data_IF_674999710585
#
_entry.id   IF_674999710585
#
_cell.length_a   1.000
_cell.length_b   1.000
_cell.length_c   1.000
_cell.angle_alpha   90.00
_cell.angle_beta   90.00
_cell.angle_gamma   90.00
#
_symmetry.space_group_name_H-M   'P 1'
#
loop_
_entity.id
_entity.type
_entity.pdbx_description
1 polymer ?
#
# COMPACT_ATOMS: atom_id res chain seq x y z
N UNK A 1 2.40 -4.53 29.24
CA UNK A 1 2.68 -4.63 27.32
C UNK A 1 1.57 -4.49 26.51
N UNK A 2 1.67 -4.11 25.56
CA UNK A 2 0.29 -4.01 24.34
C UNK A 2 0.60 -4.60 23.51
N UNK A 3 -0.36 -5.33 22.55
CA UNK A 3 0.02 -6.15 22.06
C UNK A 3 -0.70 -5.66 20.47
N UNK A 4 0.09 -5.50 19.09
CA UNK A 4 -0.54 -5.38 17.91
C UNK A 4 0.05 -6.86 17.06
N UNK A 5 -0.78 -6.36 16.08
CA UNK A 5 -0.82 -7.28 14.66
C UNK A 5 -0.95 -7.02 13.17
N UNK A 6 -0.50 -7.84 12.84
CA UNK A 6 -0.93 -7.58 10.46
C UNK A 6 -2.11 -8.68 10.50
N UNK A 7 -2.95 -8.54 10.08
CA UNK A 7 -4.07 -9.69 9.67
C UNK A 7 -4.05 -9.64 8.05
N UNK A 8 -4.38 -11.14 7.59
CA UNK A 8 -3.78 -11.41 5.94
C UNK A 8 -3.71 -12.85 5.38
N UNK A 9 -3.94 -12.66 4.66
CA UNK A 9 -3.56 -14.16 3.81
C UNK A 9 -2.92 -14.25 2.23
N UNK A 10 -1.76 -14.49 2.14
CA UNK A 10 -0.37 -14.95 3.44
C UNK A 10 -0.19 -13.49 4.12
N UNK A 11 0.29 -13.58 5.11
CA UNK A 11 1.38 -12.61 6.02
C UNK A 11 2.42 -12.97 7.02
N UNK A 12 2.84 -14.18 6.54
CA UNK A 12 3.97 -14.70 7.29
C UNK A 12 5.27 -14.01 6.49
N UNK A 13 5.33 -13.42 5.10
CA UNK A 13 6.80 -12.93 4.39
C UNK A 13 6.24 -11.36 5.17
N UNK A 14 5.16 -10.62 5.55
CA UNK A 14 5.26 -9.41 6.32
C UNK A 14 6.09 -8.56 6.73
N UNK A 15 6.85 -7.78 6.66
CA UNK A 15 7.69 -7.14 7.17
C UNK A 15 7.84 -5.85 8.15
N UNK A 16 6.12 -6.43 8.26
CA UNK A 16 5.75 -5.12 9.42
C UNK A 16 6.26 -6.11 10.77
N UNK A 17 5.98 -6.84 11.25
CA UNK A 17 6.50 -7.29 12.46
C UNK A 17 8.02 -6.47 12.91
N UNK A 18 8.95 -7.33 12.04
CA UNK A 18 10.05 -6.38 11.94
C UNK A 18 10.77 -4.81 12.37
N UNK A 19 9.94 -4.26 11.27
CA UNK A 19 9.91 -2.86 11.52
C UNK A 19 9.09 -1.98 12.70
N UNK A 20 7.84 -2.56 13.09
CA UNK A 20 7.19 -1.99 14.20
C UNK A 20 7.77 -2.22 15.86
N UNK A 21 7.85 -3.69 16.27
CA UNK A 21 9.15 -4.29 17.09
C UNK A 21 10.37 -3.35 17.09
N UNK A 22 11.24 -3.26 16.07
CA UNK A 22 12.51 -2.33 15.94
C UNK A 22 11.69 -0.57 16.57
N UNK A 23 10.82 -0.48 15.92
CA UNK A 23 10.16 1.05 16.47
C UNK A 23 10.03 1.08 17.62
N UNK A 24 9.00 -0.08 18.65
CA UNK A 24 8.73 -0.33 20.02
C UNK A 24 9.69 -0.47 21.00
N UNK A 25 10.92 -0.69 20.41
CA UNK A 25 12.22 -1.27 21.58
C UNK A 25 13.03 0.44 21.12
N UNK A 26 12.97 0.78 20.41
CA UNK A 26 13.96 2.34 19.89
C UNK A 26 13.53 3.09 21.21
N UNK A 27 12.38 3.61 21.11
CA UNK A 27 11.28 4.15 22.43
C UNK A 27 11.29 3.48 23.79
N UNK A 28 11.73 2.54 23.64
CA UNK A 28 11.57 1.71 25.24
C UNK A 28 10.02 1.56 25.14
N UNK A 29 8.91 1.46 24.53
CA UNK A 29 7.92 0.78 24.89
C UNK A 29 7.69 -0.25 25.33
N UNK A 30 6.58 -1.00 26.16
CA UNK A 30 6.23 -2.36 25.97
C UNK A 30 5.51 -2.65 25.49
N UNK A 31 5.66 -3.32 23.96
CA UNK A 31 4.73 -3.55 23.14
C UNK A 31 5.58 -4.33 22.03
N UNK A 32 4.58 -5.08 21.60
CA UNK A 32 4.82 -6.39 20.49
C UNK A 32 3.93 -6.16 19.28
N UNK A 33 4.56 -6.36 18.47
CA UNK A 33 3.94 -6.59 16.95
C UNK A 33 4.04 -8.16 16.14
N UNK A 34 3.06 -8.99 15.42
CA UNK A 34 3.00 -9.74 15.34
C UNK A 34 2.08 -10.19 14.02
N UNK A 35 2.42 -11.52 12.93
CA UNK A 35 1.93 -11.66 12.18
C UNK A 35 0.60 -12.63 12.81
N UNK A 36 -0.70 -12.77 12.30
CA UNK A 36 -1.79 -13.37 12.30
C UNK A 36 -2.61 -13.52 10.92
N UNK A 37 -2.04 -15.10 10.49
CA UNK A 37 -2.92 -15.04 9.39
C UNK A 37 -4.12 -15.67 9.50
N UNK A 38 -4.94 -15.11 8.91
CA UNK A 38 -6.45 -14.90 8.62
C UNK A 38 -7.20 -15.48 7.23
N UNK A 39 -7.68 -16.53 7.50
CA UNK A 39 -8.07 -16.82 5.89
C UNK A 39 -9.76 -15.90 5.98
N UNK A 40 -9.90 -15.82 4.67
CA UNK A 40 -11.12 -15.16 4.20
C UNK A 40 -12.49 -15.46 4.81
N UNK A 41 -12.42 -16.71 4.97
CA UNK A 41 -13.91 -17.34 5.94
C UNK A 41 -13.72 -16.92 7.58
N UNK A 42 -12.09 -16.65 8.22
CA UNK A 42 -12.29 -16.69 9.12
C UNK A 42 -12.15 -14.99 9.35
N UNK A 43 -12.74 -14.23 8.60
CA UNK A 43 -12.09 -12.92 9.37
C UNK A 43 -13.13 -12.42 10.55
N UNK A 44 -14.36 -12.73 10.41
CA UNK A 44 -15.26 -12.62 11.14
C UNK A 44 -14.80 -13.04 12.75
N UNK A 45 -14.91 -14.06 13.15
CA UNK A 45 -14.58 -14.73 14.22
C UNK A 45 -12.85 -14.51 14.61
N UNK A 46 -11.94 -14.45 13.77
CA UNK A 46 -10.78 -13.40 13.91
C UNK A 46 -11.08 -11.70 14.55
N UNK A 47 -11.46 -11.07 14.08
CA UNK A 47 -11.93 -9.93 14.80
C UNK A 47 -12.74 -9.83 16.09
N UNK A 48 -13.50 -10.87 16.26
CA UNK A 48 -14.17 -10.62 17.81
C UNK A 48 -12.96 -12.00 19.01
N UNK A 49 -12.13 -12.68 17.92
CA UNK A 49 -11.15 -13.03 19.06
C UNK A 49 -10.02 -11.55 19.44
N UNK A 50 -9.53 -10.77 18.59
CA UNK A 50 -8.81 -9.54 18.73
C UNK A 50 -9.65 -8.72 19.56
N UNK A 51 -10.76 -8.62 19.39
CA UNK A 51 -11.35 -7.60 20.41
C UNK A 51 -11.55 -8.60 21.93
N UNK A 52 -11.33 -9.50 21.93
CA UNK A 52 -11.91 -10.16 23.50
C UNK A 52 -10.80 -10.41 23.90
N UNK A 53 -9.31 -10.15 22.88
CA UNK A 53 -7.48 -10.17 23.77
C UNK A 53 -7.37 -8.88 24.16
N UNK A 54 -8.28 -8.08 23.87
CA UNK A 54 -8.01 -6.28 24.06
C UNK A 54 -7.25 -5.70 23.31
N UNK A 55 -7.02 -6.39 21.89
CA UNK A 55 -5.98 -5.55 20.87
C UNK A 55 -5.51 -3.91 20.91
N UNK A 56 -4.58 -3.77 20.90
CA UNK A 56 -4.46 -1.97 21.38
C UNK A 56 -4.16 -1.82 19.51
N UNK A 57 -4.25 -2.26 18.45
CA UNK A 57 -4.75 -2.11 17.40
C UNK A 57 -3.90 -3.63 16.21
N UNK A 58 -4.33 -2.98 15.16
CA UNK A 58 -3.90 -3.55 14.29
C UNK A 58 -3.91 -3.09 12.55
N UNK A 59 -2.66 -3.43 11.45
CA UNK A 59 -2.59 -3.65 10.41
C UNK A 59 -4.02 -4.74 9.30
N UNK A 60 -4.07 -4.38 8.29
CA UNK A 60 -5.35 -5.24 7.78
C UNK A 60 -4.51 -5.41 5.99
N UNK A 61 -3.72 -6.48 5.77
CA UNK A 61 -3.69 -6.20 4.55
C UNK A 61 -4.38 -8.13 3.01
N UNK A 62 -4.16 -7.95 2.41
CA UNK A 62 -4.85 -8.73 1.61
C UNK A 62 -5.53 -10.32 2.06
N UNK A 63 -6.50 -10.20 2.00
CA UNK A 63 -7.78 -9.79 0.89
C UNK A 63 -8.49 -8.78 1.54
N UNK A 64 -8.36 -8.61 2.91
CA UNK A 64 -9.39 -7.76 4.00
C UNK A 64 -9.35 -6.38 3.64
N UNK A 65 -8.80 -5.84 3.28
CA UNK A 65 -8.76 -4.36 3.44
C UNK A 65 -9.93 -3.51 3.03
N UNK A 66 -10.73 -4.16 2.47
CA UNK A 66 -12.30 -3.62 2.07
C UNK A 66 -13.48 -4.46 2.56
N UNK A 67 -13.33 -5.93 2.64
CA UNK A 67 -14.04 -6.79 4.44
C UNK A 67 -13.98 -6.43 5.66
N UNK A 68 -13.07 -5.92 6.08
CA UNK A 68 -12.99 -5.30 7.11
C UNK A 68 -13.85 -4.26 7.72
N UNK A 69 -14.14 -3.22 6.94
CA UNK A 69 -14.99 -2.23 7.14
C UNK A 69 -16.34 -2.58 7.54
N UNK A 70 -17.08 -3.56 7.95
CA UNK A 70 -18.39 -3.96 7.97
C UNK A 70 -18.16 -4.04 9.15
N UNK A 71 -16.70 -4.38 10.27
CA UNK A 71 -16.43 -4.78 11.59
C UNK A 71 -16.03 -3.77 12.46
N UNK A 72 -15.69 -2.54 11.97
CA UNK A 72 -15.46 -1.08 12.61
C UNK A 72 -16.53 -0.17 12.78
N UNK A 73 -16.57 0.19 13.92
CA UNK A 73 -17.54 1.23 14.84
C UNK A 73 -17.50 2.37 13.76
N UNK A 74 -15.90 3.08 13.22
CA UNK A 74 -15.35 4.14 12.98
C UNK A 74 -14.97 4.37 11.77
N UNK A 75 -15.01 4.72 10.59
CA UNK A 75 -13.63 4.62 9.68
C UNK A 75 -13.71 6.43 9.68
N UNK A 76 -11.93 7.27 8.98
CA UNK A 76 -11.84 7.97 8.98
C UNK A 76 -12.78 8.60 7.62
N UNK A 77 -12.77 9.74 7.44
CA UNK A 77 -13.01 9.98 5.77
C UNK A 77 -12.16 9.67 4.33
N UNK A 78 -10.79 9.47 4.59
CA UNK A 78 -10.27 9.13 3.87
C UNK A 78 -10.31 7.67 3.39
N UNK A 79 -10.42 7.06 4.63
CA UNK A 79 -10.65 5.38 4.39
C UNK A 79 -12.20 5.11 4.05
N UNK A 80 -13.10 5.85 4.28
CA UNK A 80 -13.98 5.92 3.77
C UNK A 80 -14.58 6.31 1.94
N UNK A 81 -13.82 6.93 1.57
CA UNK A 81 -13.31 7.63 0.42
C UNK A 81 -12.46 6.32 -0.33
N UNK A 82 -11.91 5.92 0.18
CA UNK A 82 -11.14 4.62 -0.52
C UNK A 82 -12.17 3.08 -0.31
N UNK A 83 -12.90 3.20 0.30
CA UNK A 83 -13.72 2.25 0.62
C UNK A 83 -12.85 0.62 1.06
N UNK A 84 -11.70 0.87 1.89
CA UNK A 84 -10.73 0.14 1.98
C UNK A 84 -9.98 0.96 3.37
N UNK A 85 -9.65 0.10 4.38
CA UNK A 85 -8.81 0.08 5.42
C UNK A 85 -7.78 -0.71 5.79
N UNK A 86 -6.53 -0.31 5.76
CA UNK A 86 -5.43 -1.13 6.52
C UNK A 86 -4.92 -0.96 7.92
N UNK A 87 -4.86 -0.02 8.89
CA UNK A 87 -5.29 0.64 10.14
C UNK A 87 -5.66 0.45 10.96
N UNK A 88 -6.09 -0.44 12.24
CA UNK A 88 -7.02 -0.61 12.96
C UNK A 88 -6.54 0.28 14.33
N UNK A 89 -7.44 1.03 15.50
CA UNK A 89 -6.90 1.29 16.76
C UNK A 89 -7.86 0.80 17.41
N UNK A 90 -7.44 0.40 19.00
CA UNK A 90 -8.87 -0.26 19.38
C UNK A 90 -8.99 0.92 20.68
N UNK A 91 -10.40 1.50 20.71
CA UNK A 91 -10.66 2.92 21.78
C UNK A 91 -11.36 2.45 22.75
N UNK A 92 -11.16 1.96 23.60
CA UNK A 92 -12.32 1.55 24.56
C UNK A 92 -13.33 0.65 24.67
N UNK A 93 -12.42 -0.24 23.41
CA UNK A 93 -13.11 -1.91 23.07
C UNK A 93 -13.62 -1.83 21.40
N UNK A 94 -13.80 -0.26 21.09
CA UNK A 94 -14.45 -0.23 20.04
C UNK A 94 -13.22 0.04 19.07
N UNK A 95 -13.78 -0.92 17.60
CA UNK A 95 -12.44 -0.37 16.45
C UNK A 95 -12.76 1.05 15.78
N UNK A 96 -11.44 1.82 15.54
CA UNK A 96 -11.81 2.69 14.61
C UNK A 96 -10.26 2.28 13.30
N UNK A 97 -11.15 2.05 12.14
CA UNK A 97 -10.07 2.35 10.56
C UNK A 97 -9.82 3.43 10.47
N UNK A 98 -8.51 3.19 9.94
CA UNK A 98 -7.52 4.55 9.11
C UNK A 98 -7.35 3.32 7.80
N UNK A 99 -6.57 4.53 6.87
CA UNK A 99 -6.15 3.87 5.33
C UNK A 99 -4.41 4.42 5.43
N UNK A 100 -3.23 4.13 6.04
CA UNK A 100 -2.14 5.12 6.27
C UNK A 100 -1.57 4.23 4.72
N UNK A 101 -2.61 3.86 3.81
CA UNK A 101 -1.51 3.58 2.27
C UNK A 101 -1.21 4.63 1.43
N UNK A 102 -3.10 5.63 1.78
CA UNK A 102 -2.98 6.99 1.19
C UNK A 102 -2.25 8.11 1.37
N UNK A 103 -1.63 8.24 2.20
CA UNK A 103 -0.26 8.89 2.63
C UNK A 103 0.59 8.56 2.54
N UNK A 104 0.95 7.07 2.54
CA UNK A 104 2.06 6.17 2.62
C UNK A 104 2.46 6.19 0.66
N UNK A 105 1.65 6.02 -0.11
CA UNK A 105 1.77 6.22 -1.60
C UNK A 105 2.42 7.76 -2.48
N UNK A 106 1.86 8.79 -1.23
CA UNK A 106 2.05 9.84 -2.05
C UNK A 106 3.52 10.73 -1.42
N UNK A 107 3.88 10.05 -0.12
CA UNK A 107 5.02 10.69 0.66
C UNK A 107 6.46 10.37 -0.52
N UNK A 108 6.82 9.20 -1.28
CA UNK A 108 7.83 9.27 -1.55
C UNK A 108 7.69 9.87 -2.93
N UNK A 109 6.63 10.41 -3.46
CA UNK A 109 6.56 11.14 -4.68
C UNK A 109 7.15 12.80 -4.20
N UNK A 110 5.91 13.24 -2.86
CA UNK A 110 6.81 13.94 -2.22
C UNK A 110 7.93 15.15 -1.82
N UNK A 111 8.51 13.70 -1.38
CA UNK A 111 9.67 13.98 -1.29
C UNK A 111 10.76 14.47 -2.63
N UNK A 112 10.32 13.19 -2.98
CA UNK A 112 11.33 13.84 -4.45
C UNK A 112 11.33 15.24 -5.43
N UNK A 113 9.94 15.96 -4.70
CA UNK A 113 9.57 17.28 -5.30
C UNK A 113 8.80 17.00 -6.97
N UNK A 114 8.04 15.50 -6.88
CA UNK A 114 7.27 15.82 -7.78
C UNK A 114 6.10 16.45 -8.32
N UNK A 115 6.11 17.25 -9.47
CA UNK A 115 5.22 18.20 -9.89
C UNK A 115 4.12 17.32 -10.53
N UNK A 116 2.97 17.29 -9.65
CA UNK A 116 1.63 16.76 -10.05
C UNK A 116 1.04 17.58 -11.10
N UNK A 117 1.76 18.38 -11.87
CA UNK A 117 0.74 19.56 -12.46
C UNK A 117 1.05 18.93 -14.58
N UNK A 118 -0.32 18.13 -14.68
CA UNK A 118 -0.46 17.58 -16.04
C UNK A 118 0.05 16.11 -15.94
N UNK A 119 0.01 15.46 -14.63
CA UNK A 119 0.82 14.25 -14.65
C UNK A 119 -0.63 13.84 -15.02
N UNK A 120 -0.06 12.41 -16.13
CA UNK A 120 -0.81 11.36 -16.47
C UNK A 120 -0.35 9.85 -16.12
N UNK A 121 -1.46 9.08 -15.41
CA UNK A 121 -1.36 7.91 -14.32
C UNK A 121 -1.90 6.68 -14.95
N UNK A 122 -0.78 5.89 -15.17
CA UNK A 122 -1.20 4.65 -15.49
C UNK A 122 -0.76 3.21 -14.67
N UNK A 123 -2.22 3.20 -13.70
CA UNK A 123 -2.62 1.95 -12.70
C UNK A 123 -2.71 0.45 -13.11
N UNK A 124 -1.92 0.09 -12.83
CA UNK A 124 -2.08 -1.51 -12.45
C UNK A 124 -2.68 -2.52 -11.55
N UNK A 125 -3.72 -2.79 -11.44
CA UNK A 125 -4.27 -3.45 -10.22
C UNK A 125 -5.58 -2.59 -9.75
N UNK A 126 -6.42 -3.51 -9.22
CA UNK A 126 -7.26 -2.58 -8.81
C UNK A 126 -8.14 -3.27 -7.43
N UNK A 127 -6.58 -3.68 -6.29
CA UNK A 127 -6.92 -4.24 -5.14
C UNK A 127 -7.35 -3.06 -4.05
N UNK A 128 -7.48 -3.31 -2.56
CA UNK A 128 -7.23 -2.53 -1.80
C UNK A 128 -5.76 -1.62 -2.14
N UNK A 129 -4.66 -1.80 -1.79
CA UNK A 129 -3.75 -0.82 -2.51
C UNK A 129 -4.46 0.15 -3.79
N UNK A 130 -4.75 0.01 -4.22
CA UNK A 130 -5.21 0.55 -6.09
C UNK A 130 -6.31 1.08 -5.77
N UNK A 131 -7.14 1.17 -4.42
CA UNK A 131 -7.76 2.17 -3.99
C UNK A 131 -7.18 3.16 -3.23
N UNK A 132 -6.50 3.16 -2.65
CA UNK A 132 -5.58 4.06 -1.98
C UNK A 132 -4.65 5.06 -2.87
N UNK A 133 -4.45 4.42 -3.78
CA UNK A 133 -3.38 5.04 -5.00
C UNK A 133 -4.61 6.08 -5.09
N UNK A 134 -5.82 5.51 -6.12
CA UNK A 134 -6.38 6.63 -6.43
C UNK A 134 -7.05 7.46 -5.71
N UNK A 135 -7.39 7.51 -3.98
CA UNK A 135 -7.72 8.15 -3.31
C UNK A 135 -6.37 9.42 -2.91
N UNK A 136 -5.19 8.95 -2.85
CA UNK A 136 -4.17 9.47 -2.59
C UNK A 136 -3.81 10.31 -4.05
N UNK A 137 -4.16 9.94 -5.10
CA UNK A 137 -3.96 10.70 -6.57
C UNK A 137 -5.04 12.06 -6.57
N UNK A 138 -6.63 11.42 -6.39
CA UNK A 138 -7.29 12.55 -6.12
C UNK A 138 -6.96 13.81 -4.81
N UNK A 139 -5.82 13.58 -3.65
CA UNK A 139 -6.10 14.27 -2.61
C UNK A 139 -4.84 15.32 -2.98
N UNK A 140 -3.76 14.98 -4.28
CA UNK A 140 -2.93 15.89 -5.03
C UNK A 140 -3.70 16.75 -6.54
N UNK A 141 -3.37 17.90 -6.27
CA UNK A 141 -3.80 18.86 -7.65
C UNK A 141 -3.24 18.48 -8.80
N UNK A 142 -4.05 18.77 -9.94
CA UNK A 142 -2.74 18.26 -11.10
C UNK A 142 -2.95 17.18 -12.11
N UNK A 143 -3.29 16.43 -11.71
CA UNK A 143 -3.41 14.96 -12.27
C UNK A 143 -4.58 15.16 -13.69
N UNK A 144 -3.84 14.90 -14.90
CA UNK A 144 -4.17 14.92 -15.91
C UNK A 144 -5.59 13.82 -16.70
N UNK A 145 -5.17 12.74 -16.38
CA UNK A 145 -5.48 11.61 -16.48
C UNK A 145 -5.25 10.33 -15.45
N UNK A 146 -6.26 9.51 -14.82
CA UNK A 146 -5.93 8.15 -14.62
C UNK A 146 -6.48 6.94 -15.63
N UNK A 147 -5.49 5.96 -16.20
CA UNK A 147 -6.13 4.97 -16.95
C UNK A 147 -5.73 3.38 -15.70
N UNK A 148 -6.98 2.88 -15.69
CA UNK A 148 -6.56 1.60 -14.71
C UNK A 148 -6.67 0.56 -15.81
N UNK A 149 -5.76 -0.51 -15.78
CA UNK A 149 -5.58 -1.55 -15.81
C UNK A 149 -5.60 -2.89 -14.86
N UNK A 150 -6.36 -4.29 -14.82
CA UNK A 150 -6.50 -5.07 -14.47
C UNK A 150 -7.03 -6.33 -14.71
N UNK A 151 -6.43 -7.50 -14.94
CA UNK A 151 -6.93 -8.61 -15.17
C UNK A 151 -8.16 -9.13 -15.22
N UNK A 152 -8.70 -8.62 -14.21
CA UNK A 152 -10.42 -8.78 -13.56
C UNK A 152 -10.80 -7.45 -14.43
N UNK A 153 -11.86 -6.72 -15.45
CA UNK A 153 -11.87 -5.75 -16.08
C UNK A 153 -12.73 -5.11 -15.10
N UNK A 154 -14.30 -5.55 -14.49
CA UNK A 154 -14.87 -5.13 -13.33
C UNK A 154 -14.45 -4.66 -12.39
N UNK A 155 -13.21 -5.16 -12.00
CA UNK A 155 -12.86 -4.30 -11.17
C UNK A 155 -12.18 -2.89 -11.28
N UNK A 156 -11.62 -3.21 -12.56
CA UNK A 156 -11.02 -1.88 -13.48
C UNK A 156 -12.52 -0.91 -13.19
N UNK A 157 -13.38 -0.96 -13.71
CA UNK A 157 -14.66 0.13 -13.82
C UNK A 157 -14.66 0.48 -12.20
N UNK A 158 -15.32 -0.64 -11.09
CA UNK A 158 -15.35 -0.23 -9.81
C UNK A 158 -14.51 0.97 -9.54
N UNK A 159 -12.67 0.55 -9.70
CA UNK A 159 -12.10 1.46 -9.57
C UNK A 159 -11.71 3.06 -10.09
N UNK A 160 -12.10 2.94 -11.61
CA UNK A 160 -12.33 4.01 -12.61
C UNK A 160 -13.36 5.13 -11.95
N UNK A 161 -14.79 4.53 -11.79
CA UNK A 161 -15.79 4.87 -10.62
C UNK A 161 -15.68 5.64 -9.58
N UNK A 162 -14.61 4.84 -8.65
CA UNK A 162 -13.75 5.88 -7.74
C UNK A 162 -13.13 6.81 -7.88
N UNK A 163 -12.57 6.54 -8.60
CA UNK A 163 -11.64 7.67 -9.49
C UNK A 163 -12.50 8.98 -9.59
N UNK A 164 -13.61 8.74 -10.46
CA UNK A 164 -14.06 10.29 -10.69
C UNK A 164 -15.23 10.20 -9.51
N UNK A 165 -15.82 9.90 -8.70
CA UNK A 165 -16.22 10.21 -7.54
C UNK A 165 -15.62 10.80 -7.06
N UNK A 166 -14.32 10.82 -6.61
CA UNK A 166 -13.09 11.57 -6.04
C UNK A 166 -12.45 12.75 -6.91
N UNK A 167 -12.98 12.94 -8.34
CA UNK A 167 -12.87 13.98 -9.15
C UNK A 167 -11.62 14.06 -9.60
N UNK A 168 -11.13 12.69 -10.48
CA UNK A 168 -9.79 12.58 -10.83
C UNK A 168 -10.75 11.99 -12.76
N UNK A 169 -10.67 12.69 -13.82
CA UNK A 169 -10.49 12.11 -14.91
C UNK A 169 -9.79 10.55 -14.99
N UNK A 170 -11.12 9.93 -15.06
CA UNK A 170 -10.03 8.43 -15.22
C UNK A 170 -11.03 7.56 -16.21
N UNK A 171 -10.03 6.35 -17.30
CA UNK A 171 -10.94 5.65 -17.60
C UNK A 171 -10.21 4.15 -17.93
N UNK A 172 -10.48 2.93 -18.20
CA UNK A 172 -10.49 2.07 -18.07
C UNK A 172 -9.78 1.36 -19.47
N UNK A 173 -8.87 0.25 -19.29
CA UNK A 173 -7.85 -0.34 -20.48
C UNK A 173 -7.92 -2.01 -20.14
N UNK A 174 -7.53 -2.98 -21.26
CA UNK A 174 -6.94 -4.45 -21.13
C UNK A 174 -5.60 -4.10 -20.74
N UNK A 175 -5.12 -5.19 -19.88
CA UNK A 175 -3.51 -5.00 -19.74
C UNK A 175 -2.90 -4.76 -20.83
N UNK A 176 -3.03 -5.62 -22.00
CA UNK A 176 -2.07 -5.62 -22.96
C UNK A 176 -2.08 -4.86 -23.60
N UNK A 177 -3.14 -3.81 -23.66
CA UNK A 177 -3.36 -2.07 -24.57
C UNK A 177 -2.84 -1.43 -23.49
N UNK A 178 -2.79 -1.53 -22.16
CA UNK A 178 -2.15 -0.49 -20.86
C UNK A 178 -0.28 -0.72 -21.48
N UNK A 179 -0.25 -2.18 -21.72
CA UNK A 179 1.59 -2.09 -22.05
C UNK A 179 1.77 -1.55 -23.02
N UNK A 180 1.17 -1.67 -24.54
CA UNK A 180 1.47 -0.70 -25.96
C UNK A 180 1.37 0.06 -25.54
N UNK A 181 0.74 1.33 -24.75
CA UNK A 181 0.79 2.77 -24.48
C UNK A 181 1.41 3.08 -23.13
N UNK A 182 2.42 2.22 -22.39
CA UNK A 182 2.49 2.62 -21.34
C UNK A 182 3.84 3.80 -21.57
N UNK A 183 4.41 3.77 -22.68
CA UNK A 183 5.43 5.08 -22.60
C UNK A 183 5.30 6.63 -22.65
N UNK A 184 3.34 6.53 -22.79
CA UNK A 184 2.82 7.81 -23.26
C UNK A 184 2.44 8.16 -21.31
N UNK A 185 2.80 7.60 -20.51
CA UNK A 185 2.65 7.99 -19.42
C UNK A 185 3.55 8.95 -18.54
N UNK A 186 3.44 9.31 -17.46
CA UNK A 186 4.48 10.12 -16.63
C UNK A 186 4.84 9.49 -15.92
N UNK A 187 3.25 9.01 -14.93
CA UNK A 187 3.31 8.06 -14.10
C UNK A 187 3.14 6.30 -14.00
N UNK A 188 4.18 5.79 -13.75
CA UNK A 188 3.01 4.12 -13.83
C UNK A 188 3.21 3.46 -12.39
N UNK A 189 2.28 2.86 -12.45
CA UNK A 189 2.21 2.18 -10.96
C UNK A 189 1.90 1.03 -10.85
N UNK A 190 2.55 -0.09 -10.45
CA UNK A 190 2.19 -1.48 -10.15
C UNK A 190 1.43 -1.74 -8.92
N UNK A 191 0.77 -1.79 -8.75
CA UNK A 191 -0.51 -2.03 -7.66
C UNK A 191 -0.64 -3.54 -7.33
N UNK A 192 -0.43 -4.18 -8.24
CA UNK A 192 -0.84 -5.91 -8.19
C UNK A 192 0.08 -6.20 -7.60
N UNK A 193 0.16 -8.05 -8.04
CA UNK A 193 1.15 -8.80 -6.70
C UNK A 193 2.48 -9.47 -7.91
N UNK A 194 2.35 -9.30 -9.46
CA UNK A 194 3.25 -9.69 -10.19
C UNK A 194 4.65 -8.74 -9.91
N UNK A 195 5.30 -9.76 -9.90
CA UNK A 195 7.11 -9.52 -9.33
C UNK A 195 7.03 -10.08 -7.29
N UNK A 196 5.88 -10.45 -6.76
CA UNK A 196 5.98 -10.57 -5.45
C UNK A 196 6.69 -11.84 -5.43
N UNK A 197 5.89 -13.06 -5.94
CA UNK A 197 6.39 -14.43 -5.78
C UNK A 197 7.70 -15.06 -7.07
N UNK A 198 7.80 -14.58 -8.19
CA UNK A 198 8.20 -14.81 -9.23
C UNK A 198 8.96 -13.16 -9.68
N UNK A 199 9.95 -13.54 -10.96
CA UNK A 199 10.61 -12.52 -11.82
C UNK A 199 9.72 -11.92 -12.86
N UNK A 200 8.82 -12.10 -12.98
CA UNK A 200 7.76 -11.84 -13.93
C UNK A 200 7.62 -10.16 -13.84
N UNK A 201 7.66 -9.33 -15.01
CA UNK A 201 7.22 -8.17 -14.83
C UNK A 201 6.10 -7.66 -15.45
N UNK A 202 5.12 -6.21 -15.29
CA UNK A 202 3.97 -5.78 -15.71
C UNK A 202 4.36 -5.86 -16.97
N UNK A 203 5.62 -4.80 -17.16
CA UNK A 203 6.19 -3.97 -18.23
C UNK A 203 7.68 -4.69 -18.19
N UNK A 204 7.74 -4.95 -20.02
CA UNK A 204 9.07 -4.73 -20.24
C UNK A 204 10.09 -3.77 -20.30
N UNK A 205 11.44 -4.26 -20.20
CA UNK A 205 12.03 -2.62 -20.58
C UNK A 205 11.37 -1.73 -22.09
N UNK A 206 11.37 -2.44 -23.04
CA UNK A 206 10.97 -1.48 -24.34
C UNK A 206 9.34 -1.28 -24.26
N UNK A 207 8.78 -1.44 -22.95
CA UNK A 207 7.52 -0.84 -22.82
C UNK A 207 7.39 1.01 -22.06
N UNK A 208 8.76 1.41 -21.66
CA UNK A 208 8.68 2.08 -20.46
C UNK A 208 9.34 3.54 -21.37
N UNK A 209 9.29 4.53 -20.64
CA UNK A 209 10.07 5.92 -21.62
C UNK A 209 11.07 5.58 -20.26
N UNK A 210 11.95 6.62 -20.49
CA UNK A 210 13.47 6.78 -20.14
C UNK A 210 12.89 8.13 -18.71
N UNK A 211 11.85 9.06 -19.22
CA UNK A 211 11.37 10.32 -18.61
C UNK A 211 10.57 9.74 -17.76
N UNK A 212 9.25 8.90 -17.87
CA UNK A 212 8.53 8.11 -16.99
C UNK A 212 9.46 7.84 -15.34
N UNK A 213 8.26 7.74 -14.25
CA UNK A 213 8.57 7.57 -12.92
C UNK A 213 7.80 6.12 -12.74
N UNK A 214 8.29 5.24 -12.03
CA UNK A 214 7.95 3.61 -12.24
C UNK A 214 7.67 3.55 -10.95
N UNK A 215 6.75 3.24 -10.04
CA UNK A 215 6.38 3.02 -8.77
C UNK A 215 5.89 1.57 -8.72
N UNK A 216 6.74 0.62 -8.10
CA UNK A 216 6.39 -0.44 -7.72
C UNK A 216 5.68 -0.66 -6.20
N UNK A 217 4.72 -1.12 -5.94
CA UNK A 217 4.31 -1.31 -4.89
C UNK A 217 4.59 -2.40 -4.17
N UNK A 218 5.15 -3.81 -4.83
CA UNK A 218 5.56 -5.04 -4.45
C UNK A 218 7.56 -4.51 -3.44
N UNK A 219 7.54 -4.99 -2.62
CA UNK A 219 8.65 -4.81 -1.30
C UNK A 219 9.31 -5.58 -1.50
N UNK A 220 8.92 -7.03 -1.58
CA UNK A 220 9.99 -8.24 -1.77
C UNK A 220 9.79 -8.94 -2.87
N UNK A 221 10.59 -9.27 -3.73
CA UNK A 221 12.55 -8.80 -3.64
C UNK A 221 11.96 -6.64 -3.70
N UNK A 222 13.19 -6.44 -3.23
CA UNK A 222 13.62 -4.91 -2.68
C UNK A 222 13.43 -4.31 -4.34
N UNK A 223 14.46 -4.90 -5.60
CA UNK A 223 14.36 -4.68 -6.87
C UNK A 223 13.45 -5.58 -7.56
N UNK A 224 12.70 -5.81 -7.89
CA UNK A 224 11.68 -6.28 -8.71
C UNK A 224 12.22 -6.53 -9.89
N UNK A 225 12.02 -7.01 -10.99
CA UNK A 225 12.09 -6.99 -12.54
C UNK A 225 11.69 -5.53 -13.22
N UNK A 226 10.76 -5.42 -12.62
CA UNK A 226 9.82 -4.15 -13.06
C UNK A 226 10.61 -2.57 -12.67
N UNK A 227 11.28 -2.55 -11.58
CA UNK A 227 11.92 -1.20 -11.46
C UNK A 227 13.39 -1.94 -12.30
N UNK A 228 14.00 -3.30 -12.11
CA UNK A 228 15.30 -3.04 -13.09
C UNK A 228 15.15 -2.71 -14.45
N UNK A 229 13.82 -3.40 -14.94
CA UNK A 229 13.91 -2.46 -16.65
C UNK A 229 13.84 -1.02 -16.55
N UNK A 230 12.93 -0.79 -15.59
CA UNK A 230 12.79 1.19 -15.28
C UNK A 230 14.12 1.55 -15.17
N UNK A 231 14.96 1.01 -14.27
CA UNK A 231 15.97 2.13 -14.22
C UNK A 231 17.35 2.06 -15.19
N UNK A 232 17.02 0.37 -15.96
CA UNK A 232 17.80 0.19 -17.75
C UNK A 232 17.46 1.27 -18.69
N UNK A 233 15.87 1.91 -18.23
CA UNK A 233 15.55 2.43 -19.59
C UNK A 233 16.01 4.34 -19.35
N UNK A 234 16.11 4.43 -17.82
CA UNK A 234 17.07 5.56 -17.64
C UNK A 234 15.73 6.20 -16.65
N UNK A 235 14.38 5.30 -16.49
CA UNK A 235 13.49 5.75 -15.69
C UNK A 235 13.72 6.35 -13.88
N UNK A 236 12.99 7.27 -13.52
CA UNK A 236 12.84 7.25 -11.86
C UNK A 236 12.42 6.09 -11.48
N UNK A 237 12.58 5.08 -10.97
CA UNK A 237 12.56 3.64 -10.09
C UNK A 237 11.76 4.33 -8.43
N UNK A 238 10.77 4.52 -8.15
CA UNK A 238 10.16 4.43 -6.71
C UNK A 238 9.48 2.48 -5.91
N UNK A 239 10.14 2.42 -5.01
CA UNK A 239 9.85 1.29 -4.56
C UNK A 239 9.29 0.92 -3.55
N UNK A 240 8.98 -0.31 -3.25
CA UNK A 240 7.45 -0.47 -2.15
C UNK A 240 7.81 -0.68 -0.94
N UNK A 241 9.06 -1.32 -0.82
CA UNK A 241 9.72 -0.27 0.66
C UNK A 241 9.38 1.00 1.49
N UNK A 242 9.43 1.80 0.08
CA UNK A 242 9.60 3.39 0.51
C UNK A 242 8.01 3.39 1.10
N UNK A 243 7.11 3.08 0.46
CA UNK A 243 5.29 2.91 0.64
C UNK A 243 5.61 2.15 2.40
N UNK A 244 5.72 1.17 2.44
CA UNK A 244 5.99 0.37 3.48
C UNK A 244 6.18 0.96 4.62
N UNK A 245 7.18 1.58 4.23
CA UNK A 245 7.75 2.52 5.92
C UNK A 245 7.03 3.27 5.88
N UNK A 246 6.48 4.18 5.23
CA UNK A 246 5.70 6.01 5.15
C UNK A 246 4.47 5.41 5.92
N UNK A 247 3.27 4.00 5.26
CA UNK A 247 2.29 3.73 5.89
C UNK A 247 2.73 3.16 7.16
N UNK A 248 4.10 2.46 8.02
CA UNK A 248 4.02 1.87 9.15
C UNK A 248 4.24 2.80 10.12
N UNK A 249 4.74 3.94 9.36
CA UNK A 249 5.43 4.95 10.53
C UNK A 249 3.62 5.93 11.14
N UNK A 250 3.29 6.33 9.89
CA UNK A 250 1.72 6.41 10.37
C UNK A 250 0.87 6.06 11.37
N UNK A 251 0.70 4.11 10.80
CA UNK A 251 -0.13 3.42 11.52
C UNK A 251 0.45 3.56 13.09
N UNK A 252 2.24 3.77 13.15
CA UNK A 252 2.98 3.58 14.57
C UNK A 252 2.50 5.09 15.27
N UNK A 253 2.30 6.08 14.52
CA UNK A 253 2.14 7.47 14.92
C UNK A 253 0.18 7.26 15.84
N UNK A 254 -1.14 6.41 15.22
CA UNK A 254 -2.40 6.71 15.19
C UNK A 254 -1.91 6.02 16.35
N UNK A 255 -1.43 4.71 16.54
CA UNK A 255 -1.15 3.74 17.97
C UNK A 255 -1.23 4.40 18.71
N UNK A 256 0.15 4.64 19.20
CA UNK A 256 1.08 5.62 20.18
C UNK A 256 0.49 6.84 20.77
N UNK A 257 0.37 7.43 19.42
CA UNK A 257 0.45 9.20 19.58
C UNK A 257 2.11 9.46 20.15
N UNK A 258 3.11 8.71 19.71
CA UNK A 258 4.01 9.57 19.14
C UNK A 258 4.83 9.34 17.93
N UNK A 259 5.69 10.79 17.75
CA UNK A 259 6.56 10.28 16.31
C UNK A 259 7.15 9.16 15.73
N UNK A 260 7.16 8.40 14.88
CA UNK A 260 7.88 7.06 14.78
C UNK A 260 8.82 7.17 14.06
N UNK A 261 10.06 6.50 14.98
CA UNK A 261 11.43 6.99 14.82
C UNK A 261 11.69 5.79 13.40
N UNK A 262 11.71 6.35 12.39
CA UNK A 262 11.84 6.19 11.06
C UNK A 262 12.96 5.67 10.54
N UNK A 263 14.48 6.04 11.35
CA UNK A 263 15.88 5.30 11.45
C UNK A 263 15.52 3.85 11.46
N UNK A 264 15.19 3.89 13.18
CA UNK A 264 15.14 2.61 13.29
C UNK A 264 14.42 1.59 12.89
N UNK A 265 13.21 2.07 12.35
CA UNK A 265 11.95 1.33 11.41
C UNK A 265 12.54 0.99 9.98
N UNK A 266 13.71 1.40 9.40
CA UNK A 266 14.20 1.35 8.05
C UNK A 266 15.29 0.75 8.15
N UNK A 267 16.35 0.62 9.13
CA UNK A 267 17.13 0.05 9.30
C UNK A 267 16.77 -1.51 9.74
N UNK A 268 15.48 -1.84 10.55
CA UNK A 268 14.80 -3.11 10.72
C UNK A 268 14.93 -3.66 9.24
N UNK A 269 14.05 -3.12 8.30
CA UNK A 269 13.73 -3.17 7.08
C UNK A 269 14.51 -3.97 6.32
N UNK A 270 15.87 -2.83 6.16
CA UNK A 270 17.23 -3.37 5.48
C UNK A 270 17.99 -4.97 6.29
N UNK A 271 17.68 -4.73 7.29
CA UNK A 271 18.63 -6.12 8.43
C UNK A 271 18.00 -7.07 6.98
N UNK A 272 16.51 -6.88 7.11
CA UNK A 272 15.58 -8.39 6.76
C UNK A 272 15.67 -8.52 5.48
N UNK A 273 16.19 -7.50 4.09
CA UNK A 273 16.42 -7.97 3.23
C UNK A 273 17.94 -8.03 2.65
N UNK A 274 18.50 -8.38 3.67
CA UNK A 274 19.97 -8.48 3.68
C UNK A 274 20.29 -10.23 4.48
N UNK A 275 19.17 -10.29 4.68
CA UNK A 275 19.69 -11.86 5.96
C UNK A 275 19.69 -12.98 4.65
N UNK A 276 20.90 -13.76 4.75
CA UNK A 276 20.68 -14.88 3.70
C UNK A 276 19.47 -15.69 4.45
N UNK A 277 18.45 -16.15 2.91
CA UNK A 277 17.70 -17.56 3.13
C UNK A 277 17.88 -18.82 3.48
#
# INVERSE_FOLDING_TARGET
MRTYCIIGDPVSHSLSPAMHNAAFKSLGLDSVYIAYKVAGIELEASIESLRSVKIAGFNVTIPHKTTVLQYLEEIDVPSSKAGAVNTVISINGKFKGFNTDIQGFVQPLLNRGIDFNGLSVLLFGAGGSARAVVVSLSNVNGISKLIVANRTYRKSLELSRLAETNGLTSSVTKIEDAKAMAKRFDLIVNATSVGLQSNDSILERDDIDGSSIVYDLVYRPVMTRLLENAREKGAMAIYGYEMLLEQGAQAFEIWTGLKAPIPAMKKALFGVFHEPK
#
